data_IF_167052949487
#
_entry.id   IF_167052949487
#
_cell.length_a   1.000
_cell.length_b   1.000
_cell.length_c   1.000
_cell.angle_alpha   90.00
_cell.angle_beta   90.00
_cell.angle_gamma   90.00
#
_symmetry.space_group_name_H-M   'P 1'
#
loop_
_entity.id
_entity.type
_entity.pdbx_description
1 polymer ?
#
# COMPACT_ATOMS: atom_id res chain seq x y z
N UNK A 1 18.82 12.23 3.33
CA UNK A 1 19.42 12.14 1.49
C UNK A 1 18.29 10.86 1.21
N UNK A 2 17.34 11.42 0.28
CA UNK A 2 16.81 10.04 -0.48
C UNK A 2 17.76 9.88 -1.83
N UNK A 3 18.01 8.33 -1.56
CA UNK A 3 18.63 8.05 -2.59
C UNK A 3 17.85 7.47 -3.64
N UNK A 4 17.83 7.81 -5.13
CA UNK A 4 17.17 7.94 -6.66
C UNK A 4 17.68 7.04 -6.78
N UNK A 5 16.99 5.32 -7.20
CA UNK A 5 17.23 4.21 -8.02
C UNK A 5 16.59 4.60 -9.39
N UNK A 6 17.83 4.20 -9.88
CA UNK A 6 17.47 3.61 -11.26
C UNK A 6 16.91 1.95 -11.52
N UNK A 7 15.50 1.78 -11.70
CA UNK A 7 14.95 0.36 -11.93
C UNK A 7 14.95 0.22 -13.07
N UNK A 8 15.27 -1.26 -13.79
CA UNK A 8 15.40 -1.32 -14.98
C UNK A 8 14.30 -2.27 -15.30
N UNK A 9 13.23 -2.66 -14.12
CA UNK A 9 11.96 -3.27 -14.13
C UNK A 9 11.50 -2.48 -15.59
N UNK A 10 10.15 -3.27 -16.12
CA UNK A 10 9.21 -2.58 -16.94
C UNK A 10 7.85 -3.00 -16.39
N UNK A 11 7.54 -2.96 -14.94
CA UNK A 11 6.40 -2.61 -14.68
C UNK A 11 6.32 -0.79 -13.99
N UNK A 12 5.68 -0.48 -14.46
CA UNK A 12 4.86 1.02 -14.60
C UNK A 12 5.07 1.18 -13.12
N UNK A 13 4.45 0.37 -12.22
CA UNK A 13 4.32 0.83 -10.78
C UNK A 13 5.42 1.67 -9.95
N UNK A 14 6.78 1.04 -10.54
CA UNK A 14 8.32 1.06 -10.07
C UNK A 14 8.97 2.15 -10.96
N UNK A 15 8.52 3.31 -11.08
CA UNK A 15 8.74 4.23 -11.95
C UNK A 15 9.25 5.15 -11.56
N UNK A 16 10.49 5.94 -10.86
CA UNK A 16 11.00 6.81 -10.11
C UNK A 16 11.68 7.72 -11.46
N UNK A 17 12.09 8.98 -11.13
CA UNK A 17 12.86 9.79 -11.87
C UNK A 17 14.10 9.59 -12.17
N UNK A 18 14.77 8.71 -11.59
CA UNK A 18 16.18 7.89 -11.98
C UNK A 18 15.68 7.19 -12.97
N UNK A 19 14.76 6.54 -13.94
CA UNK A 19 14.24 5.37 -14.59
C UNK A 19 15.08 5.54 -16.26
N UNK A 20 15.11 7.06 -16.35
CA UNK A 20 15.72 7.77 -17.98
C UNK A 20 16.88 8.33 -17.61
N UNK A 21 17.68 8.58 -16.35
CA UNK A 21 19.17 8.84 -15.96
C UNK A 21 20.12 8.35 -16.91
N UNK A 22 20.79 8.30 -17.68
CA UNK A 22 22.09 8.05 -18.49
C UNK A 22 22.72 7.34 -17.00
N UNK A 23 23.36 6.16 -17.95
CA UNK A 23 23.79 4.83 -16.70
C UNK A 23 25.65 5.98 -16.53
N UNK A 24 26.36 6.70 -17.09
CA UNK A 24 27.54 7.32 -16.86
C UNK A 24 26.98 8.43 -15.36
N UNK A 25 25.99 8.80 -15.53
CA UNK A 25 25.57 9.73 -14.23
C UNK A 25 25.40 8.75 -12.93
N UNK A 26 25.09 7.50 -13.15
CA UNK A 26 24.95 6.88 -11.84
C UNK A 26 25.95 7.03 -10.64
N UNK A 27 25.90 6.90 -9.40
CA UNK A 27 26.60 6.68 -7.96
C UNK A 27 26.61 5.70 -7.42
N UNK A 28 27.69 5.11 -7.05
CA UNK A 28 27.81 3.81 -6.28
C UNK A 28 26.74 2.76 -6.76
N UNK A 29 26.98 2.19 -8.09
CA UNK A 29 25.58 1.09 -8.50
C UNK A 29 26.28 -0.29 -7.57
N UNK A 30 24.86 -0.79 -7.59
CA UNK A 30 24.99 -2.18 -6.94
C UNK A 30 23.78 -2.78 -8.01
N UNK A 31 24.33 -3.81 -7.81
CA UNK A 31 23.17 -4.95 -8.29
C UNK A 31 22.11 -5.24 -7.61
N UNK A 32 20.86 -4.91 -7.78
CA UNK A 32 19.80 -4.96 -7.21
C UNK A 32 18.65 -6.20 -8.19
N UNK A 33 18.24 -7.05 -7.45
CA UNK A 33 17.32 -8.16 -8.26
C UNK A 33 15.70 -8.38 -7.66
N UNK A 34 15.05 -7.55 -8.25
CA UNK A 34 13.73 -7.19 -7.45
C UNK A 34 13.00 -8.56 -8.31
N UNK A 35 12.27 -9.30 -7.53
CA UNK A 35 11.45 -10.36 -8.01
C UNK A 35 9.61 -9.85 -6.43
N UNK A 36 8.98 -10.00 -8.51
CA UNK A 36 7.61 -9.45 -8.05
C UNK A 36 6.74 -10.54 -8.12
N UNK A 37 5.79 -10.64 -6.97
CA UNK A 37 5.19 -12.00 -6.78
C UNK A 37 3.51 -11.65 -6.26
N UNK A 38 2.95 -12.42 -6.95
CA UNK A 38 1.50 -11.83 -7.08
C UNK A 38 0.89 -12.48 -5.92
N UNK A 39 0.29 -12.01 -4.86
CA UNK A 39 -0.45 -13.08 -3.75
C UNK A 39 -1.80 -12.64 -4.14
N UNK A 40 -2.79 -13.55 -4.49
CA UNK A 40 -3.86 -14.17 -4.90
C UNK A 40 -4.97 -14.31 -3.17
N UNK A 41 -5.90 -13.73 -3.23
CA UNK A 41 -6.85 -13.79 -2.19
C UNK A 41 -7.20 -14.95 -2.56
N UNK A 42 -7.02 -15.92 -1.15
CA UNK A 42 -7.83 -16.78 -0.66
C UNK A 42 -9.02 -17.43 -0.28
N UNK A 43 -10.11 -17.58 -1.85
CA UNK A 43 -11.15 -17.82 -1.18
C UNK A 43 -11.84 -19.20 -0.45
N UNK A 44 -12.10 -18.81 0.93
CA UNK A 44 -12.42 -19.81 1.76
C UNK A 44 -13.86 -20.66 0.85
N UNK A 45 -14.03 -21.76 0.71
CA UNK A 45 -14.79 -22.90 0.26
C UNK A 45 -15.86 -22.99 1.74
N UNK A 46 -16.97 -22.12 1.52
CA UNK A 46 -17.56 -22.44 2.66
C UNK A 46 -18.13 -23.41 3.75
N UNK A 47 -17.00 -24.19 3.60
CA UNK A 47 -16.99 -25.91 4.26
C UNK A 47 -16.58 -25.98 5.60
N UNK A 48 -15.60 -25.11 6.22
CA UNK A 48 -15.16 -25.11 7.36
C UNK A 48 -15.50 -24.22 8.50
N UNK A 49 -16.64 -24.61 8.84
CA UNK A 49 -17.09 -24.18 9.90
C UNK A 49 -17.54 -25.35 10.97
N UNK A 50 -16.96 -25.51 12.17
CA UNK A 50 -17.08 -25.95 12.80
C UNK A 50 -15.73 -26.77 13.54
N UNK A 51 -14.68 -26.07 13.95
CA UNK A 51 -14.24 -26.39 15.49
C UNK A 51 -14.24 -25.13 16.33
N UNK A 52 -15.12 -25.32 17.45
CA UNK A 52 -15.48 -24.33 18.25
C UNK A 52 -14.08 -23.74 18.93
N UNK A 53 -14.54 -21.80 18.50
CA UNK A 53 -13.31 -20.98 19.40
C UNK A 53 -14.47 -20.86 20.24
N UNK A 54 -14.28 -20.74 21.55
CA UNK A 54 -14.96 -19.90 23.34
C UNK A 54 -14.93 -18.40 22.95
N UNK A 55 -15.80 -17.86 23.03
CA UNK A 55 -16.44 -16.88 23.09
C UNK A 55 -15.89 -15.82 24.16
N UNK A 56 -14.56 -15.01 24.23
CA UNK A 56 -14.26 -14.20 25.40
C UNK A 56 -14.97 -13.03 25.66
N UNK A 57 -15.77 -12.66 26.30
CA UNK A 57 -16.55 -11.08 26.52
C UNK A 57 -16.08 -10.10 26.34
N UNK A 58 -16.42 -9.18 25.59
CA UNK A 58 -16.03 -7.95 25.40
C UNK A 58 -16.88 -7.40 26.85
N UNK A 59 -15.98 -6.46 27.41
CA UNK A 59 -16.29 -5.43 28.53
C UNK A 59 -17.15 -4.22 27.73
N UNK A 60 -18.29 -3.85 28.43
CA UNK A 60 -19.24 -2.53 28.10
C UNK A 60 -18.53 -1.71 29.06
N UNK A 61 -18.20 -0.30 28.54
CA UNK A 61 -18.10 0.32 29.60
C UNK A 61 -19.72 1.11 29.86
N UNK A 62 -20.08 1.52 31.31
CA UNK A 62 -20.82 2.62 31.47
C UNK A 62 -20.60 2.83 32.98
N UNK A 63 -20.74 4.28 32.85
CA UNK A 63 -20.16 4.98 34.16
C UNK A 63 -21.84 5.54 34.28
N UNK A 64 -21.66 5.59 35.86
CA UNK A 64 -22.11 6.76 36.66
C UNK A 64 -22.03 6.49 38.11
N UNK A 65 -21.61 6.88 38.82
CA UNK A 65 -21.91 7.65 41.03
C UNK A 65 -22.61 6.79 41.74
N UNK A 66 -21.59 6.24 42.59
CA UNK A 66 -22.01 7.11 44.36
C UNK A 66 -23.42 6.39 45.00
N UNK A 67 -22.78 5.65 45.60
CA UNK A 67 -22.92 5.55 47.24
C UNK A 67 -22.96 4.59 48.11
N UNK A 68 -21.75 5.34 49.16
CA UNK A 68 -21.30 4.20 50.09
C UNK A 68 -22.19 3.57 51.03
N UNK A 69 -21.72 2.28 51.48
CA UNK A 69 -21.69 2.05 52.72
C UNK A 69 -21.22 0.70 53.32
N UNK A 70 -20.00 0.53 54.26
CA UNK A 70 -19.67 -1.14 55.10
C UNK A 70 -19.95 -1.83 54.93
N UNK A 71 -18.75 -2.94 55.36
CA UNK A 71 -17.92 -3.21 56.45
C UNK A 71 -17.64 -4.66 56.41
N UNK A 72 -16.14 -5.18 56.85
CA UNK A 72 -16.09 -6.18 57.57
C UNK A 72 -15.95 -7.41 56.90
N UNK A 73 -14.38 -8.10 57.04
CA UNK A 73 -14.00 -8.92 57.73
C UNK A 73 -14.61 -10.55 57.49
N UNK A 74 -13.73 -11.54 57.27
CA UNK A 74 -12.00 -12.26 57.65
C UNK A 74 -12.12 -13.32 56.73
N UNK A 75 -10.84 -14.23 56.44
CA UNK A 75 -10.01 -15.22 57.34
C UNK A 75 -10.82 -16.38 56.56
N UNK A 76 -10.33 -17.46 56.08
CA UNK A 76 -8.71 -17.99 56.16
C UNK A 76 -8.45 -19.65 55.55
N UNK A 77 -7.16 -19.29 54.56
CA UNK A 77 -6.50 -21.17 55.02
C UNK A 77 -7.06 -21.99 54.65
N UNK A 78 -6.14 -22.34 53.39
CA UNK A 78 -5.49 -23.64 53.39
C UNK A 78 -5.63 -24.86 52.65
N UNK A 79 -4.97 -25.71 52.40
CA UNK A 79 -4.63 -27.37 51.83
C UNK A 79 -4.48 -27.42 50.12
N UNK A 80 -3.51 -27.42 49.88
CA UNK A 80 -2.30 -28.91 50.00
C UNK A 80 -3.26 -30.26 50.11
N UNK A 81 -2.62 -30.63 48.59
CA UNK A 81 -2.85 -32.19 48.18
C UNK A 81 -2.52 -32.90 46.98
N UNK A 82 -0.99 -33.33 46.77
CA UNK A 82 -0.89 -34.69 45.82
C UNK A 82 -2.24 -35.56 45.54
N UNK A 83 -1.96 -36.59 44.71
CA UNK A 83 -0.35 -37.35 43.68
C UNK A 83 -1.59 -38.06 42.80
N UNK A 84 -1.08 -38.75 41.42
CA UNK A 84 -0.72 -39.66 40.70
C UNK A 84 -2.55 -40.69 40.47
N UNK A 85 -1.82 -40.96 38.87
CA UNK A 85 -2.49 -42.04 38.53
C UNK A 85 -3.38 -42.56 37.75
N UNK A 86 -4.02 -43.20 36.80
CA UNK A 86 -2.80 -44.18 36.22
C UNK A 86 -3.34 -44.22 34.72
N UNK A 87 -2.88 -44.89 33.34
CA UNK A 87 -3.31 -45.42 32.52
C UNK A 87 -4.77 -45.67 31.17
N UNK A 88 -4.68 -45.63 30.35
CA UNK A 88 -4.02 -46.68 29.08
C UNK A 88 -5.54 -46.77 27.91
N UNK A 89 -4.99 -46.40 26.74
CA UNK A 89 -5.63 -47.42 25.86
C UNK A 89 -5.05 -46.08 24.28
N UNK A 90 -4.45 -46.92 23.16
CA UNK A 90 -4.38 -46.68 21.90
C UNK A 90 -5.78 -46.57 20.93
N UNK A 91 -5.92 -45.95 19.76
CA UNK A 91 -6.37 -46.01 18.91
C UNK A 91 -5.77 -44.85 17.78
N UNK A 92 -5.10 -45.63 16.96
CA UNK A 92 -4.72 -45.04 15.53
C UNK A 92 -5.69 -44.23 15.19
N UNK A 93 -5.34 -43.12 14.68
CA UNK A 93 -6.67 -42.46 13.79
C UNK A 93 -6.26 -42.44 12.38
N UNK A 94 -6.40 -42.74 11.34
CA UNK A 94 -5.81 -42.52 9.81
C UNK A 94 -6.40 -41.09 9.63
N UNK A 95 -5.37 -40.23 8.53
CA UNK A 95 -5.60 -39.09 7.76
C UNK A 95 -6.73 -39.43 6.89
N UNK A 96 -7.85 -38.50 7.14
CA UNK A 96 -8.55 -38.33 5.95
C UNK A 96 -7.94 -37.60 4.32
N UNK A 97 -7.88 -38.51 3.61
CA UNK A 97 -7.65 -37.49 2.48
C UNK A 97 -8.52 -37.42 1.97
N UNK A 98 -9.08 -35.91 1.65
CA UNK A 98 -10.15 -35.26 1.04
C UNK A 98 -9.59 -34.89 -0.59
N UNK A 99 -10.44 -35.84 -1.13
CA UNK A 99 -10.45 -35.23 -2.83
C UNK A 99 -12.05 -34.46 -2.58
N UNK A 100 -10.81 -33.07 -3.37
CA UNK A 100 -12.41 -32.50 -4.15
C UNK A 100 -11.30 -31.38 -5.33
N UNK A 101 -11.82 -32.07 -6.15
CA UNK A 101 -11.54 -30.86 -7.39
C UNK A 101 -12.38 -30.22 -7.96
N UNK A 102 -12.77 -29.08 -8.06
CA UNK A 102 -12.36 -28.21 -9.37
C UNK A 102 -12.05 -26.88 -9.29
N UNK A 103 -11.70 -26.32 -8.14
CA UNK A 103 -11.50 -24.40 -8.95
C UNK A 103 -10.74 -24.45 -7.35
N UNK A 104 -10.48 -24.54 -6.46
CA UNK A 104 -9.43 -24.91 -5.27
C UNK A 104 -8.22 -25.24 -5.18
N UNK A 105 -8.16 -26.26 -6.21
CA UNK A 105 -7.09 -26.98 -6.53
C UNK A 105 -5.72 -26.15 -7.65
N UNK A 106 -6.43 -24.82 -8.15
CA UNK A 106 -5.67 -24.10 -8.66
C UNK A 106 -5.26 -23.15 -8.20
N UNK A 107 -5.56 -22.28 -7.15
CA UNK A 107 -5.23 -21.31 -6.41
C UNK A 107 -4.73 -21.93 -5.15
N UNK A 108 -5.15 -22.82 -4.66
CA UNK A 108 -4.28 -24.08 -3.82
C UNK A 108 -2.71 -24.05 -4.32
N UNK A 109 -2.19 -24.66 -5.56
CA UNK A 109 -1.10 -25.02 -6.26
C UNK A 109 -0.42 -23.54 -6.94
N UNK A 110 -1.20 -22.19 -6.91
CA UNK A 110 -0.63 -21.13 -7.38
C UNK A 110 -0.32 -20.64 -6.07
N UNK A 111 -0.45 -20.18 -4.80
CA UNK A 111 0.46 -20.62 -3.55
C UNK A 111 1.79 -21.03 -3.15
N UNK A 112 1.62 -22.70 -3.37
CA UNK A 112 2.72 -23.47 -2.97
C UNK A 112 3.53 -23.38 -3.92
N UNK A 113 2.88 -22.58 -5.34
CA UNK A 113 4.24 -22.44 -6.18
C UNK A 113 4.92 -20.83 -5.85
N UNK A 114 4.12 -19.59 -5.65
CA UNK A 114 4.96 -18.52 -5.01
C UNK A 114 6.05 -18.71 -3.83
N UNK A 115 4.91 -19.61 -2.82
CA UNK A 115 5.66 -19.84 -1.43
C UNK A 115 7.23 -20.62 -1.92
N UNK A 116 7.28 -21.39 -2.87
CA UNK A 116 8.62 -22.06 -3.30
C UNK A 116 9.46 -20.88 -3.98
N UNK A 117 8.91 -20.56 -4.61
CA UNK A 117 10.13 -19.32 -5.33
C UNK A 117 10.62 -18.26 -4.15
N UNK A 118 9.45 -18.06 -3.27
CA UNK A 118 10.08 -16.85 -2.19
C UNK A 118 11.13 -18.01 -1.28
N UNK A 119 11.31 -19.26 -1.16
CA UNK A 119 11.96 -20.02 -0.27
C UNK A 119 12.99 -20.10 -1.31
N UNK A 120 13.26 -20.92 -2.18
CA UNK A 120 14.76 -20.62 -3.07
C UNK A 120 15.61 -19.49 -3.27
N UNK A 121 15.02 -17.72 -3.22
CA UNK A 121 15.14 -16.62 -2.98
C UNK A 121 15.86 -16.54 -1.33
N UNK A 122 15.08 -17.02 -0.35
CA UNK A 122 15.84 -16.75 0.92
C UNK A 122 16.73 -17.45 1.57
N UNK A 123 16.63 -18.85 0.77
CA UNK A 123 17.80 -19.76 0.80
C UNK A 123 19.26 -19.38 0.35
N UNK A 124 19.08 -17.93 -0.50
CA UNK A 124 20.73 -17.50 -0.74
C UNK A 124 21.41 -17.16 0.16
N UNK A 125 20.03 -16.15 1.14
CA UNK A 125 21.24 -15.43 2.16
C UNK A 125 21.03 -15.97 3.78
N UNK A 126 21.18 -15.34 4.37
CA UNK A 126 21.72 -15.57 6.00
C UNK A 126 20.72 -15.22 6.85
N UNK A 127 20.42 -14.00 6.46
CA UNK A 127 19.44 -13.23 6.98
C UNK A 127 18.40 -12.22 6.02
N UNK A 128 16.78 -11.98 6.33
CA UNK A 128 16.29 -11.31 5.91
C UNK A 128 15.38 -10.16 6.92
N UNK A 129 14.80 -9.13 6.38
CA UNK A 129 13.89 -8.40 6.93
C UNK A 129 12.29 -8.76 5.72
N UNK A 130 11.15 -8.30 7.07
CA UNK A 130 10.46 -8.37 6.66
C UNK A 130 9.57 -7.60 6.96
N UNK A 131 8.96 -6.55 5.84
CA UNK A 131 8.93 -5.46 5.65
C UNK A 131 7.11 -5.58 5.21
N UNK A 132 6.02 -5.12 5.72
CA UNK A 132 4.88 -4.85 5.27
C UNK A 132 3.98 -3.73 5.64
N UNK A 133 3.79 -3.25 4.33
CA UNK A 133 3.00 -2.16 3.86
C UNK A 133 1.36 -2.26 4.08
N UNK A 134 0.94 -1.46 4.91
CA UNK A 134 -0.64 -1.84 5.11
C UNK A 134 -1.15 -1.29 4.02
N UNK A 135 -0.93 -0.58 3.03
CA UNK A 135 -1.79 -0.59 1.72
C UNK A 135 -2.31 -1.48 0.89
N UNK A 136 -0.99 -2.57 1.31
CA UNK A 136 -1.20 -4.07 0.27
C UNK A 136 -2.51 -4.13 0.08
N UNK A 137 -3.21 -4.32 1.64
CA UNK A 137 -4.38 -4.80 1.98
C UNK A 137 -6.20 -3.99 1.43
N UNK A 138 -5.52 -2.16 1.75
CA UNK A 138 -6.74 -1.29 1.07
C UNK A 138 -5.63 -0.26 0.73
N UNK A 139 -5.67 0.48 -0.26
CA UNK A 139 -4.96 1.80 -0.14
C UNK A 139 -6.23 2.93 -0.83
N UNK A 140 -5.98 4.15 -0.39
CA UNK A 140 -6.99 5.05 -0.85
C UNK A 140 -5.89 5.75 -1.57
N UNK A 141 -5.74 6.94 -2.20
CA UNK A 141 -5.83 8.06 -3.05
C UNK A 141 -6.54 9.22 -2.59
N UNK A 142 -6.10 9.73 -1.55
CA UNK A 142 -6.66 11.10 -0.36
C UNK A 142 -6.88 12.10 -1.29
N UNK A 143 -6.07 12.58 -2.47
CA UNK A 143 -6.48 13.21 -3.42
C UNK A 143 -7.85 13.36 -4.20
N UNK A 144 -8.56 12.02 -4.54
CA UNK A 144 -9.62 11.14 -4.99
C UNK A 144 -10.97 11.67 -4.28
N UNK A 145 -10.59 12.18 -2.90
CA UNK A 145 -12.04 12.79 -2.52
C UNK A 145 -11.89 13.99 -1.77
N UNK A 146 -10.69 15.16 -2.04
CA UNK A 146 -10.67 16.53 -2.02
C UNK A 146 -10.84 17.22 -3.12
N UNK A 147 -11.23 16.90 -4.58
CA UNK A 147 -11.09 17.05 -5.31
C UNK A 147 -12.00 16.45 -6.12
N UNK A 148 -13.21 17.01 -7.52
CA UNK A 148 -14.07 16.58 -8.27
C UNK A 148 -13.35 15.93 -9.35
N UNK A 149 -14.19 14.63 -9.92
CA UNK A 149 -13.42 13.92 -11.07
C UNK A 149 -13.37 14.83 -12.16
N UNK A 150 -13.52 16.04 -12.61
CA UNK A 150 -13.56 17.26 -13.25
C UNK A 150 -11.87 17.65 -13.02
N UNK A 151 -11.96 18.20 -11.89
CA UNK A 151 -10.90 18.71 -11.51
C UNK A 151 -8.98 17.63 -11.69
N UNK A 152 -10.32 16.85 -11.07
CA UNK A 152 -8.49 15.44 -11.30
C UNK A 152 -8.38 15.09 -12.30
N UNK A 153 -9.22 15.47 -13.65
CA UNK A 153 -9.11 15.53 -14.82
C UNK A 153 -7.85 16.51 -15.42
N UNK A 154 -8.45 17.69 -15.24
CA UNK A 154 -7.46 18.99 -15.30
C UNK A 154 -6.35 18.73 -15.01
N UNK A 155 -5.89 18.15 -13.34
CA UNK A 155 -4.61 18.02 -13.13
C UNK A 155 -4.01 16.86 -13.72
N UNK A 156 -4.42 15.88 -14.40
CA UNK A 156 -3.68 14.90 -15.14
C UNK A 156 -3.31 15.99 -16.94
N UNK A 157 -4.06 16.54 -17.26
CA UNK A 157 -3.95 17.14 -18.42
C UNK A 157 -2.67 18.10 -17.99
N UNK A 158 -2.47 18.92 -17.11
CA UNK A 158 -1.59 19.23 -16.63
C UNK A 158 -0.20 19.13 -16.19
N UNK A 159 -0.08 17.95 -15.43
CA UNK A 159 1.12 17.26 -15.15
C UNK A 159 1.28 16.06 -16.50
N UNK A 160 0.56 16.09 -17.16
CA UNK A 160 0.39 14.75 -18.38
C UNK A 160 2.24 14.55 -18.61
N UNK A 161 3.12 13.82 -18.35
CA UNK A 161 3.89 13.29 -18.61
C UNK A 161 3.90 12.01 -20.09
N UNK A 162 4.76 12.73 -21.03
CA UNK A 162 4.26 11.54 -22.58
C UNK A 162 5.82 10.53 -21.72
N UNK A 163 5.26 9.16 -21.82
CA UNK A 163 6.69 8.30 -21.79
C UNK A 163 7.23 8.42 -23.07
N UNK A 164 8.84 8.46 -23.05
CA UNK A 164 9.66 8.04 -24.46
C UNK A 164 9.64 6.71 -25.04
N UNK A 165 9.35 7.22 -26.38
CA UNK A 165 9.01 5.54 -27.05
C UNK A 165 9.95 4.41 -26.63
N UNK A 166 10.00 3.41 -26.79
CA UNK A 166 10.76 1.92 -26.41
C UNK A 166 12.17 1.92 -27.31
N UNK A 167 11.90 3.22 -28.14
CA UNK A 167 13.26 2.75 -29.22
C UNK A 167 13.91 3.96 -29.50
N UNK A 168 13.83 4.44 -28.76
CA UNK A 168 14.63 6.44 -28.57
C UNK A 168 16.60 6.15 -28.49
N UNK A 169 16.73 7.43 -28.51
CA UNK A 169 18.35 7.41 -28.82
C UNK A 169 18.57 8.42 -27.58
N UNK A 170 19.99 8.10 -26.76
CA UNK A 170 20.24 8.98 -25.92
C UNK A 170 19.72 10.13 -25.77
N UNK A 171 20.12 11.30 -26.96
CA UNK A 171 19.79 12.02 -27.07
C UNK A 171 18.26 12.56 -26.68
N UNK A 172 17.21 12.12 -27.36
CA UNK A 172 15.92 11.89 -27.32
C UNK A 172 15.79 11.67 -25.64
N UNK A 173 15.89 10.94 -24.90
CA UNK A 173 15.95 10.41 -23.74
C UNK A 173 16.42 11.57 -22.82
N UNK A 174 17.40 12.06 -23.19
CA UNK A 174 17.51 13.39 -22.53
C UNK A 174 16.72 14.65 -22.92
N UNK A 175 16.48 15.04 -23.97
CA UNK A 175 15.59 15.90 -24.62
C UNK A 175 14.25 15.66 -23.50
N UNK A 176 13.87 14.80 -23.62
CA UNK A 176 12.47 13.88 -22.80
C UNK A 176 12.49 14.21 -21.38
N UNK A 177 13.81 14.24 -21.11
CA UNK A 177 13.50 14.36 -19.34
C UNK A 177 13.73 15.89 -19.07
N UNK A 178 14.59 16.74 -20.03
CA UNK A 178 15.19 18.01 -19.72
C UNK A 178 13.48 18.86 -19.91
N UNK A 179 12.52 18.31 -20.89
CA UNK A 179 11.43 18.80 -21.30
C UNK A 179 10.29 18.47 -19.75
N UNK A 180 10.21 17.42 -19.45
CA UNK A 180 9.78 17.24 -17.68
C UNK A 180 10.50 17.72 -16.55
N UNK A 181 11.59 18.29 -16.56
CA UNK A 181 11.80 18.69 -15.57
C UNK A 181 11.49 20.35 -15.67
N UNK A 182 11.34 21.04 -16.86
CA UNK A 182 11.35 21.98 -17.07
C UNK A 182 9.65 22.56 -16.75
N UNK A 183 8.86 21.74 -17.23
CA UNK A 183 7.30 21.76 -17.37
C UNK A 183 7.07 21.65 -15.39
N UNK A 184 7.61 20.72 -14.90
CA UNK A 184 7.38 20.37 -13.46
C UNK A 184 7.91 21.79 -12.66
N UNK A 185 8.83 22.48 -13.23
CA UNK A 185 9.60 23.82 -12.78
C UNK A 185 8.38 24.78 -12.93
N UNK A 186 8.15 24.94 -14.05
CA UNK A 186 7.20 26.16 -14.39
C UNK A 186 5.53 25.40 -13.38
N UNK A 187 5.33 24.28 -13.44
CA UNK A 187 3.86 24.02 -12.46
C UNK A 187 4.27 24.30 -11.26
N UNK A 188 5.66 24.00 -10.49
CA UNK A 188 5.85 24.67 -8.88
C UNK A 188 5.74 26.00 -8.79
N UNK A 189 6.63 26.89 -9.85
CA UNK A 189 6.58 27.56 -10.02
C UNK A 189 5.15 29.04 -9.91
N UNK A 190 4.24 27.97 -11.07
CA UNK A 190 2.49 28.78 -11.05
C UNK A 190 1.95 28.41 -9.73
N UNK A 191 2.13 27.34 -8.86
CA UNK A 191 1.52 27.06 -7.92
C UNK A 191 1.81 27.80 -6.72
N UNK A 192 3.08 27.89 -6.69
CA UNK A 192 3.66 29.49 -5.77
C UNK A 192 3.40 30.47 -6.14
N UNK A 193 3.17 31.30 -7.05
CA UNK A 193 2.78 32.54 -7.16
C UNK A 193 0.70 32.57 -6.66
N UNK A 194 0.30 31.38 -7.12
CA UNK A 194 -1.19 31.34 -7.00
C UNK A 194 -1.18 31.43 -5.32
N UNK A 195 -0.17 30.23 -4.81
CA UNK A 195 -0.31 30.47 -2.89
C UNK A 195 -0.30 32.02 -2.30
N UNK A 196 0.28 32.90 -3.20
CA UNK A 196 0.49 34.23 -2.56
C UNK A 196 -0.64 35.15 -3.13
N UNK A 197 -1.18 34.72 -4.65
CA UNK A 197 -2.72 35.32 -5.22
C UNK A 197 -3.06 34.38 -6.45
N UNK A 198 -4.08 34.11 -6.21
CA UNK A 198 -4.80 33.52 -7.16
C UNK A 198 -5.91 34.40 -8.34
N UNK A 199 -5.64 35.93 -8.51
CA UNK A 199 -5.94 37.02 -9.40
C UNK A 199 -6.21 36.19 -10.45
N UNK A 200 -7.13 37.29 -11.58
CA UNK A 200 -7.53 36.80 -12.47
C UNK A 200 -6.03 37.05 -13.59
N UNK A 201 -5.36 38.46 -12.89
CA UNK A 201 -4.12 38.36 -13.94
C UNK A 201 -3.04 37.52 -13.92
N UNK A 202 -2.65 36.90 -12.50
CA UNK A 202 -1.45 35.69 -12.38
C UNK A 202 -2.21 35.11 -12.99
N UNK A 203 -3.80 34.53 -13.10
CA UNK A 203 -3.80 33.06 -13.50
C UNK A 203 -3.73 33.23 -15.38
N UNK A 204 -4.14 34.31 -15.58
CA UNK A 204 -4.04 34.65 -17.53
C UNK A 204 -2.53 34.59 -17.30
N UNK A 205 -1.40 35.26 -16.42
CA UNK A 205 -0.34 34.98 -17.28
C UNK A 205 0.16 33.51 -17.19
N UNK A 206 0.16 33.10 -16.48
CA UNK A 206 0.36 31.61 -16.66
C UNK A 206 0.13 30.83 -17.59
N UNK A 207 -1.30 30.82 -17.37
CA UNK A 207 -2.60 29.90 -18.68
C UNK A 207 -2.03 30.57 -20.27
N UNK A 208 -1.33 31.95 -20.48
CA UNK A 208 -0.96 32.00 -21.76
C UNK A 208 0.25 31.48 -22.14
N UNK A 209 1.49 30.55 -21.20
CA UNK A 209 2.18 29.73 -22.06
C UNK A 209 1.67 28.18 -22.01
N UNK A 210 2.39 28.07 -23.16
CA UNK A 210 2.28 26.35 -23.85
C UNK A 210 1.76 25.20 -22.68
N UNK A 211 0.73 25.03 -22.48
CA UNK A 211 0.40 23.77 -22.00
C UNK A 211 -0.21 24.00 -20.64
N UNK A 212 -0.15 25.10 -20.53
CA UNK A 212 -1.21 25.58 -19.28
C UNK A 212 -2.70 26.05 -19.01
N UNK A 213 -2.81 26.24 -20.26
CA UNK A 213 -4.27 26.58 -20.60
C UNK A 213 -5.51 26.12 -19.45
N UNK A 214 -5.80 25.11 -19.03
CA UNK A 214 -6.00 24.74 -18.38
C UNK A 214 -6.07 24.89 -17.43
N UNK A 215 -4.89 25.39 -16.63
CA UNK A 215 -5.02 26.51 -15.31
C UNK A 215 -6.24 27.35 -14.54
N UNK A 216 -6.41 28.21 -15.72
CA UNK A 216 -7.82 29.06 -15.68
C UNK A 216 -9.25 28.23 -15.51
N UNK A 217 -9.26 26.86 -16.09
CA UNK A 217 -10.77 26.16 -15.33
C UNK A 217 -10.37 25.50 -14.27
N UNK A 218 -9.41 24.81 -14.31
CA UNK A 218 -9.23 24.39 -12.47
C UNK A 218 -9.03 25.14 -11.39
N UNK A 219 -8.67 26.61 -11.38
CA UNK A 219 -8.80 27.67 -10.65
C UNK A 219 -10.40 28.24 -10.38
N UNK A 220 -10.92 28.41 -11.56
CA UNK A 220 -12.17 28.45 -11.34
C UNK A 220 -13.02 27.25 -10.33
N UNK A 221 -12.76 26.56 -10.86
CA UNK A 221 -13.62 25.22 -10.45
C UNK A 221 -13.54 24.61 -9.05
N UNK A 222 -12.20 25.35 -8.99
CA UNK A 222 -11.76 25.16 -6.98
C UNK A 222 -12.21 26.08 -6.44
N UNK A 223 -12.24 27.64 -7.14
CA UNK A 223 -13.21 28.25 -6.06
C UNK A 223 -14.39 28.88 -6.19
N UNK A 224 -15.23 27.53 -6.67
CA UNK A 224 -17.04 27.81 -6.83
C UNK A 224 -17.20 26.58 -5.39
N UNK A 225 -16.35 25.99 -5.06
CA UNK A 225 -16.58 24.99 -3.65
C UNK A 225 -15.49 25.31 -2.61
N UNK A 226 -14.10 25.64 -2.72
CA UNK A 226 -13.58 26.05 -1.32
C UNK A 226 -13.48 27.47 -1.87
N UNK A 227 -13.51 27.97 -0.48
CA UNK A 227 -13.75 29.98 -0.31
C UNK A 227 -12.08 30.34 -0.41
N UNK A 228 -11.34 29.12 0.07
CA UNK A 228 -9.62 29.69 -0.31
C UNK A 228 -9.09 28.68 -0.77
N UNK A 229 -8.67 27.77 -2.01
CA UNK A 229 -8.10 26.62 -2.63
C UNK A 229 -6.91 26.44 -1.72
N UNK A 230 -6.46 25.65 -1.33
CA UNK A 230 -4.85 25.02 -0.88
C UNK A 230 -4.07 24.77 -2.52
N UNK A 231 -3.60 25.90 -2.90
CA UNK A 231 -2.59 25.48 -4.37
C UNK A 231 -1.93 24.58 -4.05
N UNK A 232 -1.01 24.81 -2.66
CA UNK A 232 0.00 23.94 -2.07
C UNK A 232 -0.51 22.29 -2.38
N UNK A 233 -1.39 22.19 -2.14
CA UNK A 233 -2.29 20.52 -1.93
C UNK A 233 -2.77 20.56 -3.58
N UNK A 234 -2.85 21.24 -4.28
CA UNK A 234 -3.33 20.94 -5.43
C UNK A 234 -2.18 20.84 -6.15
N UNK A 235 -1.28 21.38 -5.84
CA UNK A 235 -0.29 20.98 -6.68
C UNK A 235 0.74 19.26 -6.11
N UNK A 236 0.28 19.61 -4.97
CA UNK A 236 0.87 18.14 -4.64
C UNK A 236 -0.06 16.83 -4.96
N UNK A 237 -1.22 17.20 -5.08
CA UNK A 237 -2.21 16.20 -6.16
C UNK A 237 -1.87 15.95 -7.50
N UNK A 238 -1.50 16.98 -8.29
CA UNK A 238 -0.94 17.41 -9.52
C UNK A 238 0.14 16.30 -9.68
N UNK A 239 1.49 16.24 -8.86
CA UNK A 239 2.51 15.53 -9.04
C UNK A 239 1.82 13.98 -8.73
N UNK A 240 0.91 13.64 -8.65
CA UNK A 240 0.54 12.35 -8.48
C UNK A 240 -0.69 12.12 -9.36
N UNK A 241 -0.82 12.50 -10.36
CA UNK A 241 -1.57 12.39 -11.75
C UNK A 241 -1.04 12.17 -12.90
N UNK A 242 0.38 11.73 -12.71
CA UNK A 242 1.39 11.25 -14.35
C UNK A 242 0.57 10.21 -14.86
N UNK A 243 1.65 9.92 -15.49
CA UNK A 243 1.53 8.18 -16.24
C UNK A 243 1.22 7.13 -15.23
N UNK A 244 1.28 7.26 -13.92
CA UNK A 244 1.49 6.27 -13.13
C UNK A 244 0.63 6.60 -12.01
N UNK A 245 -0.29 6.84 -11.69
CA UNK A 245 -1.47 7.53 -11.17
C UNK A 245 -1.35 6.97 -9.25
N UNK A 246 -1.28 7.40 -8.08
CA UNK A 246 -1.66 7.02 -6.69
C UNK A 246 -2.79 5.15 -6.89
N UNK A 247 -2.24 4.67 -6.11
CA UNK A 247 -3.01 3.53 -6.18
C UNK A 247 -4.26 3.93 -5.19
N UNK A 248 -5.35 3.38 -6.08
CA UNK A 248 -7.13 3.67 -5.08
C UNK A 248 -7.59 2.02 -5.06
N UNK A 249 -7.66 1.27 -4.20
CA UNK A 249 -8.27 0.20 -4.24
C UNK A 249 -8.94 -0.13 -2.67
N UNK A 250 -9.75 0.68 -2.68
CA UNK A 250 -10.52 0.32 -0.98
C UNK A 250 -11.07 -0.98 -1.10
N UNK A 251 -10.55 -1.64 -0.31
CA UNK A 251 -11.10 -3.32 -0.09
C UNK A 251 -11.89 -3.59 0.66
N UNK A 252 -13.22 -4.52 0.48
CA UNK A 252 -14.11 -4.71 1.35
C UNK A 252 -13.31 -5.70 2.62
N UNK A 253 -14.39 -5.64 4.12
CA UNK A 253 -13.90 -5.92 4.64
C UNK A 253 -13.33 -8.13 4.34
N UNK A 254 -14.17 -8.81 3.96
CA UNK A 254 -14.02 -9.75 3.45
C UNK A 254 -12.80 -9.56 2.25
N UNK A 255 -12.34 -9.38 1.59
CA UNK A 255 -11.28 -9.00 0.50
C UNK A 255 -10.46 -8.92 1.37
N UNK A 256 -10.10 -8.28 2.55
CA UNK A 256 -9.09 -7.70 3.76
C UNK A 256 -8.86 -9.21 4.46
N UNK A 257 -10.42 -9.58 4.76
CA UNK A 257 -10.03 -11.33 5.48
C UNK A 257 -9.19 -12.29 4.86
N UNK A 258 -9.68 -12.48 3.42
CA UNK A 258 -9.05 -13.10 2.54
C UNK A 258 -7.41 -12.87 2.11
N UNK A 259 -7.44 -11.90 1.95
CA UNK A 259 -5.76 -10.92 1.71
C UNK A 259 -4.89 -11.42 3.35
N UNK A 260 -5.57 -11.13 4.13
CA UNK A 260 -4.72 -11.59 5.63
C UNK A 260 -4.58 -13.15 5.38
N UNK A 261 -5.43 -13.89 5.66
CA UNK A 261 -5.18 -15.75 5.44
C UNK A 261 -4.52 -16.01 4.75
N UNK A 262 -4.09 -15.19 3.31
CA UNK A 262 -3.21 -15.42 2.04
C UNK A 262 -1.36 -14.85 2.52
N UNK A 263 -1.59 -14.08 3.50
CA UNK A 263 -0.40 -13.49 3.62
C UNK A 263 -0.22 -14.51 4.80
N UNK A 264 -1.20 -14.83 5.78
CA UNK A 264 -1.09 -15.70 7.06
C UNK A 264 -0.72 -16.93 6.38
N UNK A 265 -0.47 -17.85 5.60
CA UNK A 265 -0.35 -18.95 4.98
C UNK A 265 1.00 -18.55 4.37
N UNK A 266 1.17 -17.89 3.55
CA UNK A 266 2.50 -17.75 3.22
C UNK A 266 3.44 -17.81 4.46
N UNK A 267 3.54 -16.51 4.90
CA UNK A 267 4.40 -16.28 6.39
C UNK A 267 4.70 -17.48 6.85
N UNK A 268 3.70 -18.68 7.30
CA UNK A 268 4.16 -19.35 8.27
C UNK A 268 4.87 -20.57 7.98
N UNK A 269 4.62 -20.38 6.06
CA UNK A 269 6.13 -21.54 5.42
C UNK A 269 7.10 -20.88 5.00
N UNK A 270 7.28 -19.50 5.40
CA UNK A 270 8.43 -18.86 5.33
C UNK A 270 9.64 -18.95 6.63
N UNK A 271 10.97 -18.73 6.59
CA UNK A 271 12.00 -19.27 7.23
C UNK A 271 11.46 -17.80 8.62
N UNK A 272 11.69 -17.70 9.77
CA UNK A 272 11.92 -16.52 10.81
C UNK A 272 12.63 -15.65 10.22
N UNK A 273 12.00 -14.15 10.04
CA UNK A 273 12.59 -13.10 10.08
C UNK A 273 14.01 -12.48 10.76
N UNK A 274 14.79 -12.17 10.54
CA UNK A 274 15.42 -11.44 11.31
C UNK A 274 15.45 -10.03 12.25
N UNK A 275 14.18 -9.29 11.03
CA UNK A 275 13.24 -8.24 11.54
C UNK A 275 12.36 -7.98 11.02
N UNK A 276 11.23 -7.55 11.65
CA UNK A 276 9.75 -7.39 11.07
C UNK A 276 9.63 -6.06 11.47
N UNK A 277 9.30 -5.47 10.18
CA UNK A 277 8.59 -3.70 10.26
C UNK A 277 7.31 -3.78 9.71
N UNK A 278 6.33 -2.60 10.16
CA UNK A 278 4.99 -2.57 9.29
C UNK A 278 4.91 -0.85 9.20
N UNK A 279 4.70 -0.60 8.35
CA UNK A 279 4.25 0.47 7.71
C UNK A 279 2.67 0.66 7.78
N UNK A 280 2.31 2.15 8.48
CA UNK A 280 1.23 2.84 8.18
C UNK A 280 1.53 4.25 7.67
N UNK A 281 1.00 4.40 6.54
CA UNK A 281 1.22 5.83 5.98
C UNK A 281 -0.22 6.34 6.09
#
# INVERSE_FOLDING_TARGET
MLGVGRVTSTDHSFLSDGLFVPEDQLENQKPLQLDVIMVKPHELCANQENAAVSSAKKPKLAGKDSASTASTHCDSYSGLGKDTGAQSMGQACQEPSCSCSCSSASQQCQMTACTQEILEILKQGNAFILDTDLDFFSVKNPFKEMFTQEEYKILQELYQFKKPASNLTEEDLVDTVDTQIHQLADLEAAFADLCDGDDEETIQRWASNPGMESLIPLVQSLKKHMEVPDHEMVHQAGLTCDYSELLHHISTEQEVEYLIQSVYYLLKKLPKPTLVTIARL
#
